data_IF_782288615601
#
_entry.id   IF_782288615601
#
_cell.length_a   1.000
_cell.length_b   1.000
_cell.length_c   1.000
_cell.angle_alpha   90.00
_cell.angle_beta   90.00
_cell.angle_gamma   90.00
#
_symmetry.space_group_name_H-M   'P 1'
#
loop_
_entity.id
_entity.type
_entity.pdbx_description
1 polymer ?
#
# COMPACT_ATOMS: atom_id res chain seq x y z
N UNK A 1 18.78 -13.56 -0.43
CA UNK A 1 18.26 -15.08 0.15
C UNK A 1 16.39 -15.34 -0.33
N UNK A 2 15.44 -14.43 0.06
CA UNK A 2 14.30 -15.01 -0.56
C UNK A 2 13.82 -13.97 -1.14
N UNK A 3 14.24 -13.82 -3.05
CA UNK A 3 13.91 -13.23 -3.83
C UNK A 3 12.57 -12.93 -4.58
N UNK A 4 11.76 -13.69 -4.04
CA UNK A 4 10.38 -14.04 -4.25
C UNK A 4 9.18 -13.67 -3.13
N UNK A 5 9.42 -13.52 -2.30
CA UNK A 5 9.00 -13.00 -0.87
C UNK A 5 8.09 -12.00 -1.13
N UNK A 6 6.94 -12.19 -1.49
CA UNK A 6 6.36 -10.71 -1.48
C UNK A 6 5.91 -9.98 -0.30
N UNK A 7 5.98 -10.84 1.15
CA UNK A 7 5.76 -10.06 2.36
C UNK A 7 7.04 -8.91 2.49
N UNK A 8 8.08 -10.02 2.38
CA UNK A 8 9.57 -9.05 2.53
C UNK A 8 9.67 -7.89 1.17
N UNK A 9 9.23 -8.37 0.56
CA UNK A 9 8.86 -6.74 -0.67
C UNK A 9 8.22 -6.11 -0.64
N UNK A 10 7.02 -6.27 0.35
CA UNK A 10 6.10 -4.85 0.80
C UNK A 10 6.75 -4.10 1.15
N UNK A 11 7.64 -4.73 2.72
CA UNK A 11 8.57 -4.34 3.77
C UNK A 11 9.45 -3.45 2.82
N UNK A 12 9.92 -3.85 2.01
CA UNK A 12 10.94 -3.16 1.19
C UNK A 12 10.57 -1.80 0.42
N UNK A 13 9.07 -1.87 0.07
CA UNK A 13 8.55 -0.91 -0.22
C UNK A 13 7.93 0.63 0.34
N UNK A 14 7.59 0.07 1.47
CA UNK A 14 7.58 0.74 2.54
C UNK A 14 8.79 1.32 3.29
N UNK A 15 10.20 0.62 3.49
CA UNK A 15 11.22 0.95 3.91
C UNK A 15 11.94 2.60 2.49
N UNK A 16 11.60 1.99 0.97
CA UNK A 16 12.45 2.85 0.53
C UNK A 16 11.43 3.80 0.25
N UNK A 17 10.40 4.00 0.46
CA UNK A 17 9.37 4.94 0.54
C UNK A 17 9.46 6.04 1.57
N UNK A 18 10.15 5.42 2.49
CA UNK A 18 10.51 6.44 3.99
C UNK A 18 12.03 6.63 3.62
N UNK A 19 12.89 5.74 3.55
CA UNK A 19 14.52 6.31 3.27
C UNK A 19 15.28 6.28 1.93
N UNK A 20 14.68 6.31 1.14
CA UNK A 20 15.31 6.46 -0.24
C UNK A 20 14.17 7.28 -1.51
N UNK A 21 13.36 7.01 -1.36
CA UNK A 21 12.74 8.17 -2.04
C UNK A 21 11.46 6.85 -2.84
N UNK A 22 9.66 8.32 -3.46
CA UNK A 22 8.92 7.10 -4.90
C UNK A 22 9.44 6.10 -5.60
N UNK A 23 10.45 6.84 -6.17
CA UNK A 23 11.06 6.13 -7.49
C UNK A 23 11.53 4.88 -6.97
N UNK A 24 12.09 4.08 -5.80
CA UNK A 24 12.68 3.04 -5.88
C UNK A 24 11.40 2.40 -5.33
N UNK A 25 10.73 2.71 -4.46
CA UNK A 25 9.79 2.10 -4.20
C UNK A 25 8.58 1.83 -5.00
N UNK A 26 8.66 2.42 -5.94
CA UNK A 26 7.88 2.21 -7.25
C UNK A 26 8.66 1.45 -8.32
N UNK A 27 9.70 1.28 -8.35
CA UNK A 27 10.98 0.66 -8.66
C UNK A 27 10.46 -1.16 -8.38
N UNK A 28 10.37 -1.25 -7.28
CA UNK A 28 10.18 -2.37 -6.20
C UNK A 28 8.91 -2.98 -6.46
N UNK A 29 7.57 -2.12 -6.53
CA UNK A 29 6.44 -2.19 -6.73
C UNK A 29 6.68 -2.93 -8.27
N UNK A 30 6.82 -2.71 -9.57
CA UNK A 30 7.20 -2.63 -10.79
C UNK A 30 7.77 -4.50 -11.05
N UNK A 31 8.83 -4.52 -10.28
CA UNK A 31 9.82 -6.08 -9.91
C UNK A 31 8.98 -6.98 -9.26
N UNK A 32 7.90 -6.83 -7.96
CA UNK A 32 6.57 -7.19 -8.09
C UNK A 32 6.03 -7.95 -8.80
N UNK A 33 5.18 -7.24 -9.61
CA UNK A 33 4.49 -7.44 -10.86
C UNK A 33 5.05 -8.43 -11.79
N UNK A 34 6.22 -8.11 -12.08
CA UNK A 34 7.38 -8.93 -13.03
C UNK A 34 7.24 -10.21 -12.27
N UNK A 35 7.67 -10.47 -10.66
CA UNK A 35 7.90 -11.94 -10.19
C UNK A 35 6.56 -12.25 -10.28
N UNK A 36 5.35 -11.71 -9.44
CA UNK A 36 4.13 -12.05 -9.93
C UNK A 36 3.71 -12.68 -11.54
N UNK A 37 3.87 -12.15 -12.37
CA UNK A 37 3.70 -12.43 -13.97
C UNK A 37 4.38 -13.70 -14.05
N UNK A 38 5.67 -13.71 -13.37
CA UNK A 38 6.34 -14.94 -14.07
C UNK A 38 5.96 -16.02 -12.99
N UNK A 39 5.69 -16.22 -11.99
CA UNK A 39 5.02 -17.10 -11.22
C UNK A 39 3.54 -17.59 -11.63
N UNK A 40 3.02 -16.86 -11.53
CA UNK A 40 1.66 -16.77 -12.01
C UNK A 40 0.95 -16.81 -13.34
N UNK A 41 1.84 -16.83 -14.06
CA UNK A 41 1.31 -16.80 -15.62
C UNK A 41 0.75 -18.22 -16.07
N UNK A 42 -0.36 -17.70 -16.32
CA UNK A 42 -1.60 -18.85 -16.09
C UNK A 42 -1.58 -19.70 -17.88
N UNK A 43 -0.90 -20.37 -17.89
CA UNK A 43 -1.15 -20.94 -19.16
C UNK A 43 -2.49 -21.28 -18.88
N UNK A 44 -3.14 -21.33 -20.41
CA UNK A 44 -3.83 -21.42 -21.55
C UNK A 44 -4.04 -23.07 -21.11
N UNK A 45 -5.37 -23.55 -20.62
CA UNK A 45 -5.65 -24.79 -20.82
C UNK A 45 -5.99 -25.74 -22.06
N UNK A 46 -5.02 -24.85 -22.69
CA UNK A 46 -5.08 -26.06 -23.59
C UNK A 46 -3.79 -26.68 -24.59
N UNK A 47 -2.69 -26.39 -23.84
CA UNK A 47 -1.30 -26.92 -24.11
C UNK A 47 -1.04 -28.31 -23.29
N UNK A 48 -1.81 -29.59 -23.08
CA UNK A 48 -1.46 -30.95 -23.34
C UNK A 48 -0.80 -31.00 -21.02
N UNK A 49 -1.56 -32.13 -21.11
CA UNK A 49 -1.27 -32.75 -19.69
C UNK A 49 0.17 -33.17 -19.73
N UNK A 50 0.55 -33.16 -18.82
CA UNK A 50 1.50 -33.78 -17.33
C UNK A 50 1.51 -33.18 -16.49
N UNK A 51 1.04 -33.45 -15.01
CA UNK A 51 0.86 -32.94 -14.09
C UNK A 51 2.67 -32.75 -13.21
N UNK A 52 2.33 -31.60 -12.92
CA UNK A 52 3.75 -31.05 -12.31
C UNK A 52 3.65 -30.33 -10.90
N UNK A 53 3.71 -31.24 -10.19
CA UNK A 53 2.78 -30.92 -8.50
C UNK A 53 3.67 -29.60 -7.92
N UNK A 54 3.57 -27.98 -7.78
CA UNK A 54 4.04 -26.97 -7.50
C UNK A 54 4.94 -27.34 -5.90
N UNK A 55 5.02 -28.04 -5.51
CA UNK A 55 6.10 -28.32 -4.45
C UNK A 55 7.52 -28.78 -4.64
N UNK A 56 7.31 -29.84 -5.72
CA UNK A 56 9.00 -30.19 -6.63
C UNK A 56 10.05 -29.30 -7.05
N UNK A 57 9.62 -28.26 -7.10
CA UNK A 57 10.25 -26.96 -8.38
C UNK A 57 10.58 -25.97 -7.34
N UNK A 58 11.10 -25.77 -5.61
CA UNK A 58 11.96 -25.56 -4.66
C UNK A 58 13.17 -26.23 -4.38
N UNK A 59 14.02 -26.67 -5.10
CA UNK A 59 15.09 -27.63 -4.86
C UNK A 59 16.02 -27.42 -6.46
N UNK A 60 15.50 -26.81 -7.32
CA UNK A 60 16.28 -27.20 -8.94
C UNK A 60 16.40 -25.78 -9.40
N UNK A 61 17.46 -24.93 -9.04
CA UNK A 61 17.88 -24.10 -9.66
C UNK A 61 18.73 -23.14 -9.01
N UNK A 62 19.96 -23.94 -8.20
CA UNK A 62 21.03 -23.76 -7.98
C UNK A 62 21.97 -24.07 -8.67
N UNK A 63 21.93 -23.10 -9.79
CA UNK A 63 23.72 -22.89 -10.72
C UNK A 63 22.97 -22.03 -11.84
N UNK A 64 23.28 -20.48 -12.42
CA UNK A 64 24.01 -20.63 -13.33
C UNK A 64 23.39 -19.07 -13.27
N UNK A 65 24.31 -18.00 -13.22
CA UNK A 65 24.74 -16.92 -13.98
C UNK A 65 25.93 -16.05 -12.76
N UNK A 66 27.05 -16.00 -13.03
CA UNK A 66 28.15 -15.96 -13.44
C UNK A 66 28.19 -14.89 -14.15
N UNK A 67 29.15 -13.74 -14.18
CA UNK A 67 29.94 -12.67 -15.48
C UNK A 67 29.18 -11.72 -15.56
N UNK A 68 28.57 -10.52 -14.91
CA UNK A 68 28.42 -9.14 -15.91
C UNK A 68 29.86 -8.18 -15.14
N UNK A 69 31.01 -8.16 -15.82
CA UNK A 69 31.94 -6.95 -15.64
C UNK A 69 31.47 -5.23 -15.95
N UNK A 70 31.67 -4.82 -15.06
CA UNK A 70 31.23 -3.11 -14.80
C UNK A 70 32.12 -2.62 -15.66
N UNK A 71 32.09 -1.51 -16.00
CA UNK A 71 32.66 -0.33 -16.48
C UNK A 71 32.45 0.91 -15.42
N UNK A 72 33.10 1.94 -15.34
CA UNK A 72 33.80 2.74 -14.47
C UNK A 72 32.52 3.95 -14.30
N UNK A 73 32.80 4.32 -12.98
CA UNK A 73 32.59 5.91 -12.57
C UNK A 73 33.65 6.94 -13.52
N UNK A 74 32.25 7.87 -13.85
CA UNK A 74 32.37 9.53 -13.70
C UNK A 74 30.88 10.40 -13.64
N UNK A 75 31.46 10.81 -12.44
CA UNK A 75 30.00 11.89 -11.89
C UNK A 75 30.97 13.14 -12.83
N UNK A 76 30.80 14.60 -12.72
CA UNK A 76 29.80 15.39 -11.94
C UNK A 76 28.67 15.93 -12.32
N UNK A 77 27.53 16.52 -11.79
CA UNK A 77 26.48 17.26 -11.30
C UNK A 77 25.70 17.99 -12.81
N UNK A 78 24.31 18.05 -12.78
CA UNK A 78 23.84 18.85 -13.07
C UNK A 78 22.22 19.00 -13.69
N UNK A 79 20.82 18.33 -12.61
CA UNK A 79 20.14 17.64 -13.24
C UNK A 79 18.97 17.78 -12.25
N UNK A 80 18.78 18.18 -11.14
CA UNK A 80 17.85 17.75 -10.07
C UNK A 80 16.33 17.91 -10.28
N UNK A 81 15.51 18.34 -11.27
CA UNK A 81 14.58 18.50 -11.70
C UNK A 81 13.92 17.69 -12.30
N UNK A 82 14.85 17.61 -13.67
CA UNK A 82 14.27 17.05 -15.21
C UNK A 82 14.82 15.58 -14.62
N UNK A 83 15.72 14.77 -14.38
CA UNK A 83 16.43 13.51 -13.85
C UNK A 83 15.14 12.76 -13.35
N UNK A 84 14.67 13.28 -12.42
CA UNK A 84 13.55 12.74 -11.10
C UNK A 84 12.35 12.30 -12.41
N UNK A 85 11.76 13.43 -13.08
CA UNK A 85 10.51 13.92 -13.98
C UNK A 85 11.13 12.70 -15.23
N UNK A 86 12.09 12.17 -15.71
CA UNK A 86 12.27 11.16 -16.57
C UNK A 86 12.15 9.84 -16.32
N UNK A 87 12.89 9.41 -14.94
CA UNK A 87 12.84 8.58 -14.41
C UNK A 87 11.13 7.85 -13.83
N UNK A 88 10.44 8.63 -13.10
CA UNK A 88 9.30 8.72 -12.85
C UNK A 88 7.89 8.25 -14.16
N UNK A 89 8.76 9.41 -15.20
CA UNK A 89 7.96 8.89 -16.41
C UNK A 89 7.77 7.14 -17.22
N UNK A 90 9.22 7.05 -16.65
CA UNK A 90 10.07 5.85 -17.18
C UNK A 90 9.11 4.40 -16.32
N UNK A 91 9.33 4.44 -14.98
CA UNK A 91 8.29 4.12 -14.23
C UNK A 91 6.81 4.05 -14.42
N UNK A 92 6.17 5.23 -14.30
CA UNK A 92 4.85 5.38 -15.35
C UNK A 92 4.75 4.26 -15.99
N UNK A 93 5.33 4.71 -17.62
CA UNK A 93 5.43 3.86 -18.60
C UNK A 93 5.57 2.17 -18.65
N UNK A 94 5.94 1.82 -17.32
CA UNK A 94 6.56 0.22 -17.35
C UNK A 94 6.00 -0.43 -16.44
N UNK A 95 4.89 0.43 -15.28
CA UNK A 95 3.83 0.11 -14.92
C UNK A 95 2.57 0.11 -15.32
N UNK A 96 2.06 0.92 -16.63
CA UNK A 96 1.29 0.52 -17.51
C UNK A 96 1.79 -0.23 -18.62
N UNK A 97 2.58 -0.41 -19.15
CA UNK A 97 2.96 -1.85 -19.83
C UNK A 97 2.42 -3.21 -19.05
N UNK A 98 2.85 -3.16 -18.23
CA UNK A 98 2.49 -4.54 -17.46
C UNK A 98 1.01 -4.18 -17.17
N UNK A 99 0.40 -3.23 -16.72
CA UNK A 99 -0.91 -3.61 -16.58
C UNK A 99 -1.68 -3.94 -17.55
N UNK A 100 -1.53 -3.46 -19.06
CA UNK A 100 -2.02 -3.50 -19.99
C UNK A 100 -2.09 -5.41 -20.34
N UNK A 101 -0.99 -6.25 -20.06
CA UNK A 101 -0.48 -7.33 -20.39
C UNK A 101 -0.88 -7.96 -19.26
N UNK A 102 -1.91 -7.27 -18.00
CA UNK A 102 -2.51 -8.48 -17.27
C UNK A 102 -4.01 -8.18 -17.54
N UNK A 103 -4.54 -7.05 -18.18
CA UNK A 103 -5.79 -6.81 -18.46
C UNK A 103 -7.10 -8.34 -18.57
N UNK A 104 -6.82 -9.47 -19.09
CA UNK A 104 -7.10 -10.32 -19.37
C UNK A 104 -7.60 -11.59 -18.42
N UNK A 105 -6.40 -10.85 -16.96
CA UNK A 105 -6.90 -12.28 -16.05
C UNK A 105 -7.60 -11.76 -14.77
N UNK A 106 -8.77 -11.97 -15.17
CA UNK A 106 -10.16 -11.82 -14.19
C UNK A 106 -9.99 -12.78 -13.52
N UNK A 107 -10.47 -13.08 -12.23
CA UNK A 107 -10.40 -14.25 -11.32
C UNK A 107 -11.32 -14.94 -11.52
N UNK A 108 -11.32 -16.07 -12.65
CA UNK A 108 -11.77 -16.69 -13.00
C UNK A 108 -10.98 -18.49 -12.50
N UNK A 109 -11.65 -19.21 -11.41
CA UNK A 109 -11.36 -20.44 -10.98
C UNK A 109 -9.72 -20.24 -10.74
N UNK A 110 -9.17 -20.48 -9.40
CA UNK A 110 -7.69 -20.27 -8.86
C UNK A 110 -7.29 -20.16 -7.87
N UNK A 111 -6.76 -20.94 -7.35
CA UNK A 111 -6.09 -20.12 -5.69
C UNK A 111 -6.28 -18.11 -5.30
N UNK A 112 -7.52 -17.90 -4.34
CA UNK A 112 -7.45 -16.14 -4.27
C UNK A 112 -5.90 -16.20 -3.76
N UNK A 113 -4.88 -16.11 -3.08
CA UNK A 113 -4.21 -15.85 -3.01
C UNK A 113 -2.85 -15.16 -3.71
N UNK A 114 -2.76 -15.61 -5.08
CA UNK A 114 -2.27 -14.66 -6.51
C UNK A 114 -2.66 -13.39 -6.51
N UNK A 115 -4.30 -13.45 -6.51
CA UNK A 115 -5.12 -12.48 -6.60
C UNK A 115 -5.36 -11.25 -5.76
N UNK A 116 -5.06 -11.55 -4.74
CA UNK A 116 -4.75 -10.72 -3.01
C UNK A 116 -3.48 -9.83 -3.06
N UNK A 117 -2.50 -10.98 -3.99
CA UNK A 117 -1.14 -10.23 -3.89
C UNK A 117 -1.06 -9.48 -4.77
N UNK A 118 -1.46 -9.58 -5.99
CA UNK A 118 -1.78 -8.78 -7.03
C UNK A 118 -2.32 -7.12 -6.92
N UNK A 119 -3.52 -7.49 -6.25
CA UNK A 119 -4.09 -6.01 -5.74
C UNK A 119 -3.19 -5.26 -4.37
N UNK A 120 -2.54 -5.98 -3.89
CA UNK A 120 -1.64 -5.24 -3.24
C UNK A 120 -0.49 -4.79 -3.67
N UNK A 121 0.21 -5.58 -4.49
CA UNK A 121 1.20 -4.82 -5.42
C UNK A 121 0.53 -3.20 -5.82
N UNK A 122 -0.52 -3.16 -6.56
CA UNK A 122 -1.07 -2.19 -6.77
C UNK A 122 -2.03 -1.02 -5.64
N UNK A 123 -2.22 -1.43 -4.71
CA UNK A 123 -2.49 -0.56 -3.69
C UNK A 123 -1.42 0.18 -3.03
N UNK A 124 -0.10 -0.85 -2.59
CA UNK A 124 0.84 -0.42 -2.63
C UNK A 124 1.70 0.73 -3.68
N UNK A 125 1.31 0.69 -4.53
CA UNK A 125 1.48 1.68 -6.04
C UNK A 125 0.87 2.76 -5.32
N UNK A 126 -0.46 2.82 -5.36
CA UNK A 126 -1.13 3.47 -5.44
C UNK A 126 -0.90 4.61 -4.30
N UNK A 127 -0.56 3.94 -3.56
CA UNK A 127 -0.23 4.84 -1.94
C UNK A 127 1.26 5.43 -2.31
N UNK A 128 2.26 4.89 -2.79
CA UNK A 128 3.61 6.01 -2.97
C UNK A 128 2.80 6.99 -3.97
N UNK A 129 2.22 6.92 -5.15
CA UNK A 129 1.80 7.77 -6.03
C UNK A 129 0.73 9.01 -4.99
N UNK A 130 -0.17 8.64 -4.17
CA UNK A 130 -0.55 9.43 -3.26
C UNK A 130 0.31 10.55 -2.59
N UNK A 131 1.13 9.32 -1.59
CA UNK A 131 2.56 10.57 -1.16
C UNK A 131 3.23 11.33 -1.99
N UNK A 132 3.70 11.23 -3.45
CA UNK A 132 3.87 12.38 -4.04
C UNK A 132 2.87 13.17 -5.01
N UNK A 133 1.78 13.27 -4.04
CA UNK A 133 0.55 13.80 -4.60
C UNK A 133 0.06 13.85 -6.36
N UNK A 134 0.19 12.61 -6.63
CA UNK A 134 -0.17 12.70 -8.28
C UNK A 134 -1.06 11.46 -8.31
N UNK A 135 -2.69 12.25 -8.61
CA UNK A 135 -4.06 11.54 -8.01
C UNK A 135 -4.10 11.02 -9.39
N UNK A 136 -3.71 11.09 -10.71
CA UNK A 136 -4.17 10.38 -11.59
C UNK A 136 -3.72 8.95 -11.66
N UNK A 137 -2.19 8.83 -11.13
CA UNK A 137 -1.44 7.75 -11.30
C UNK A 137 -2.45 6.39 -10.11
N UNK A 138 -2.58 7.05 -9.08
CA UNK A 138 -3.25 6.69 -7.91
C UNK A 138 -4.44 6.26 -8.03
N UNK A 139 -5.14 7.20 -8.77
CA UNK A 139 -6.63 6.55 -9.43
C UNK A 139 -6.55 5.27 -10.09
N UNK A 140 -5.79 5.54 -11.52
CA UNK A 140 -5.22 4.29 -11.72
C UNK A 140 -4.99 2.66 -11.72
N UNK A 141 -4.01 3.04 -10.48
CA UNK A 141 -3.03 1.62 -9.65
C UNK A 141 -4.36 1.40 -8.75
N UNK A 142 -5.12 2.54 -8.16
CA UNK A 142 -6.08 1.69 -7.45
C UNK A 142 -7.90 1.54 -8.38
N UNK A 143 -7.55 1.55 -9.29
CA UNK A 143 -8.51 1.62 -10.29
C UNK A 143 -8.07 -0.90 -10.59
N UNK A 144 -7.39 -0.65 -10.99
CA UNK A 144 -6.66 -2.04 -11.05
C UNK A 144 -6.64 -2.89 -10.13
N UNK A 145 -6.61 -2.38 -8.71
CA UNK A 145 -6.70 -3.30 -7.56
C UNK A 145 -7.89 -3.67 -7.33
N UNK A 146 -9.33 -2.77 -7.96
CA UNK A 146 -10.87 -2.69 -7.79
C UNK A 146 -11.35 -3.38 -9.26
N UNK A 147 -10.43 -3.69 -10.00
CA UNK A 147 -10.87 -4.76 -11.33
C UNK A 147 -10.84 -6.29 -10.52
N UNK A 148 -10.05 -6.93 -9.55
CA UNK A 148 -9.67 -7.76 -8.99
C UNK A 148 -10.45 -8.11 -7.86
N UNK A 149 -10.90 -6.82 -6.45
CA UNK A 149 -11.76 -6.81 -5.54
C UNK A 149 -12.40 -5.74 -5.68
N UNK A 150 -13.39 -5.37 -6.11
CA UNK A 150 -14.17 -4.09 -6.03
C UNK A 150 -14.41 -3.55 -4.68
N UNK A 151 -14.86 -4.49 -3.76
CA UNK A 151 -15.50 -4.63 -2.50
C UNK A 151 -14.57 -4.95 -1.31
N UNK A 152 -13.37 -4.64 -1.56
CA UNK A 152 -12.24 -4.35 -1.15
C UNK A 152 -12.06 -3.20 -0.19
N UNK A 153 -12.11 -3.15 1.68
CA UNK A 153 -12.13 -2.64 2.20
C UNK A 153 -11.00 -1.55 2.01
N UNK A 154 -9.47 -2.02 1.84
CA UNK A 154 -8.22 -1.45 1.15
C UNK A 154 -8.65 -0.57 -0.45
N UNK A 155 -9.16 -1.00 -0.81
CA UNK A 155 -9.38 -0.54 -2.77
C UNK A 155 -10.93 0.73 -2.01
N UNK A 156 -11.49 0.29 -1.30
CA UNK A 156 -12.48 2.05 -0.59
C UNK A 156 -11.56 2.60 -0.27
N UNK A 157 -10.62 2.56 1.02
CA UNK A 157 -9.91 3.47 1.23
C UNK A 157 -8.81 3.80 0.44
N UNK A 158 -8.36 3.26 -0.48
CA UNK A 158 -7.56 3.89 -1.16
C UNK A 158 -8.43 5.27 -2.42
N UNK A 159 -9.54 4.76 -2.56
CA UNK A 159 -10.57 5.68 -3.33
C UNK A 159 -10.72 6.88 -2.29
N UNK A 160 -10.86 6.65 -1.16
CA UNK A 160 -10.75 7.42 0.01
C UNK A 160 -9.69 8.57 0.13
N UNK A 161 -8.24 8.06 -0.12
CA UNK A 161 -7.05 8.97 0.06
C UNK A 161 -7.34 9.54 -1.03
N UNK A 162 -7.46 9.10 -2.51
CA UNK A 162 -7.56 9.80 -4.29
C UNK A 162 -8.45 11.21 -3.56
N UNK A 163 -9.87 10.80 -3.25
CA UNK A 163 -10.53 11.85 -3.13
C UNK A 163 -10.22 12.74 -1.92
N UNK A 164 -9.30 12.87 -1.15
CA UNK A 164 -8.89 13.61 -0.30
C UNK A 164 -7.74 14.42 -0.82
N UNK A 165 -6.99 13.47 -1.64
CA UNK A 165 -6.23 14.17 -2.81
C UNK A 165 -6.64 15.24 -3.60
N UNK A 166 -7.61 15.27 -4.37
CA UNK A 166 -8.53 16.22 -5.16
C UNK A 166 -9.10 17.39 -4.66
N UNK A 167 -9.17 16.80 -2.98
CA UNK A 167 -9.67 17.84 -1.97
C UNK A 167 -11.04 17.69 -2.56
N UNK A 168 -11.90 16.62 -2.45
CA UNK A 168 -13.12 16.13 -2.65
C UNK A 168 -13.69 15.42 -1.24
N UNK A 169 -13.61 16.60 -0.16
CA UNK A 169 -13.98 15.86 1.05
C UNK A 169 -15.18 14.68 1.32
N UNK A 170 -16.05 15.01 0.66
CA UNK A 170 -17.47 14.48 0.82
C UNK A 170 -17.50 13.06 -0.18
N UNK A 171 -16.96 13.09 -0.87
CA UNK A 171 -16.27 12.08 -2.11
C UNK A 171 -15.75 10.71 -1.16
N UNK A 172 -14.48 11.42 -0.16
CA UNK A 172 -13.49 10.48 0.61
C UNK A 172 -14.35 10.51 1.87
N UNK A 173 -15.31 10.97 2.49
CA UNK A 173 -16.22 10.11 3.39
C UNK A 173 -17.37 9.37 3.16
N UNK A 174 -17.51 9.19 1.96
CA UNK A 174 -18.35 8.26 1.30
C UNK A 174 -17.66 6.75 1.27
N UNK A 175 -16.57 7.03 0.71
CA UNK A 175 -15.51 6.26 0.40
C UNK A 175 -15.11 5.38 2.26
N UNK A 176 -14.78 5.93 2.47
CA UNK A 176 -14.29 5.93 4.05
C UNK A 176 -15.27 5.21 5.00
N UNK A 177 -16.36 5.55 4.68
CA UNK A 177 -18.01 4.87 5.26
C UNK A 177 -17.97 3.38 5.27
N UNK A 178 -17.92 3.21 3.25
CA UNK A 178 -18.00 2.60 2.69
C UNK A 178 -17.34 1.48 2.95
N UNK A 179 -15.48 1.68 3.47
CA UNK A 179 -15.26 1.10 3.53
C UNK A 179 -15.12 0.43 4.98
N UNK A 180 -15.90 0.96 5.89
CA UNK A 180 -16.01 0.48 7.30
C UNK A 180 -17.18 -0.34 7.46
N UNK A 181 -18.13 -0.14 6.46
CA UNK A 181 -19.60 -1.19 5.85
C UNK A 181 -18.92 -2.63 5.79
N UNK A 182 -17.83 -2.58 5.35
CA UNK A 182 -17.01 -3.85 4.83
C UNK A 182 -16.27 -4.08 5.82
N UNK A 183 -15.66 -3.30 6.57
CA UNK A 183 -14.82 -4.13 7.71
C UNK A 183 -14.37 -2.53 8.79
N UNK A 184 -15.56 -2.86 10.06
CA UNK A 184 -15.98 -1.98 11.27
C UNK A 184 -14.47 -1.86 11.72
N UNK A 185 -13.38 -2.87 11.97
CA UNK A 185 -12.44 -2.81 12.38
C UNK A 185 -11.06 -2.15 11.70
N UNK A 186 -11.29 -1.69 10.47
CA UNK A 186 -10.60 -0.79 9.50
C UNK A 186 -9.77 0.41 10.06
N UNK A 187 -8.94 0.56 10.98
CA UNK A 187 -8.41 1.82 12.13
C UNK A 187 -8.03 2.51 10.91
N UNK A 188 -7.54 2.50 10.13
CA UNK A 188 -6.83 3.42 9.21
C UNK A 188 -8.01 4.30 8.32
N UNK A 189 -9.09 3.84 8.11
CA UNK A 189 -10.35 4.39 7.70
C UNK A 189 -11.30 4.90 8.87
N UNK A 190 -11.20 4.64 10.07
CA UNK A 190 -11.45 5.41 11.35
C UNK A 190 -11.05 6.05 11.21
N UNK A 191 -9.73 6.64 11.41
CA UNK A 191 -8.97 7.82 11.59
C UNK A 191 -8.88 8.87 10.75
N UNK A 192 -8.99 8.22 9.59
CA UNK A 192 -9.56 9.47 8.53
C UNK A 192 -10.92 9.88 8.25
N UNK A 193 -11.88 9.21 8.42
CA UNK A 193 -13.31 9.61 8.44
C UNK A 193 -13.25 10.69 9.96
N UNK A 194 -12.80 10.40 10.89
CA UNK A 194 -12.96 11.05 12.10
C UNK A 194 -12.24 12.19 11.96
N UNK A 195 -10.88 12.37 11.49
CA UNK A 195 -10.35 13.58 11.08
C UNK A 195 -11.32 14.38 9.73
N UNK A 196 -12.17 14.03 8.84
CA UNK A 196 -13.11 14.83 8.24
C UNK A 196 -14.23 14.89 8.96
N UNK A 197 -14.88 14.47 10.03
CA UNK A 197 -15.78 14.71 11.16
C UNK A 197 -15.45 15.78 11.96
N UNK A 198 -14.14 15.88 12.01
CA UNK A 198 -13.48 16.88 12.84
C UNK A 198 -13.57 18.46 11.88
N UNK A 199 -12.70 18.21 10.90
CA UNK A 199 -12.65 19.33 9.90
C UNK A 199 -14.33 19.95 9.93
N UNK A 200 -15.61 19.77 9.67
CA UNK A 200 -17.18 19.57 9.60
C UNK A 200 -17.29 20.17 11.08
N UNK A 201 -16.77 20.33 12.05
CA UNK A 201 -16.81 20.58 13.74
C UNK A 201 -17.17 19.64 14.15
N UNK A 202 -17.67 17.85 13.75
CA UNK A 202 -18.57 17.55 14.63
C UNK A 202 -17.35 16.47 15.41
N UNK A 203 -17.09 17.37 16.48
CA UNK A 203 -16.15 16.36 17.36
C UNK A 203 -16.63 15.51 18.01
N UNK A 204 -18.25 15.63 18.57
CA UNK A 204 -18.62 14.36 19.51
C UNK A 204 -18.28 12.94 19.07
N UNK A 205 -18.56 12.89 17.34
CA UNK A 205 -18.60 11.72 16.53
C UNK A 205 -17.47 11.61 16.06
N UNK A 206 -16.52 12.49 16.12
CA UNK A 206 -15.05 12.04 15.70
C UNK A 206 -14.20 11.43 16.99
N UNK A 207 -14.44 11.84 18.28
CA UNK A 207 -13.77 11.27 18.94
C UNK A 207 -13.93 9.95 19.52
N UNK A 208 -15.65 9.65 19.74
CA UNK A 208 -16.24 8.69 19.52
C UNK A 208 -15.65 7.09 18.40
N UNK A 209 -15.76 7.56 17.36
CA UNK A 209 -14.77 6.46 16.45
C UNK A 209 -13.41 6.50 16.49
N UNK A 210 -12.31 7.68 17.00
CA UNK A 210 -11.40 7.30 17.67
C UNK A 210 -11.07 6.79 19.03
N UNK A 211 -11.53 6.85 19.85
CA UNK A 211 -11.73 6.14 20.80
C UNK A 211 -12.24 4.44 20.27
N UNK A 212 -13.22 4.07 19.66
CA UNK A 212 -13.57 2.90 19.13
C UNK A 212 -12.26 2.63 18.39
N UNK A 213 -11.66 3.22 17.52
CA UNK A 213 -9.99 2.62 16.74
C UNK A 213 -9.16 2.11 17.60
N UNK A 214 -8.99 3.09 18.48
CA UNK A 214 -8.43 2.71 19.98
C UNK A 214 -8.27 1.79 20.49
N UNK A 215 -9.47 1.08 20.74
CA UNK A 215 -9.97 -0.20 21.28
C UNK A 215 -9.67 -1.31 20.20
N UNK A 216 -9.56 -1.22 18.75
CA UNK A 216 -9.33 -1.76 17.63
C UNK A 216 -7.67 -2.05 17.63
N UNK A 217 -7.09 -0.64 17.98
CA UNK A 217 -5.33 -1.07 17.73
C UNK A 217 -5.16 -0.05 18.79
N UNK A 218 -4.47 -0.30 20.30
CA UNK A 218 -3.85 0.71 20.81
C UNK A 218 -2.69 1.61 20.54
N UNK A 219 -1.78 0.58 19.79
CA UNK A 219 -0.53 0.91 19.23
C UNK A 219 -0.66 1.80 18.17
N UNK A 220 -1.68 2.16 17.65
CA UNK A 220 -1.61 3.38 16.38
C UNK A 220 -1.74 4.53 16.86
N UNK A 221 -0.20 4.78 16.73
CA UNK A 221 -0.12 6.35 17.06
C UNK A 221 -0.67 7.23 16.62
N UNK A 222 -1.19 7.28 15.10
CA UNK A 222 -1.92 8.29 14.09
C UNK A 222 -3.30 7.94 14.84
N UNK A 223 -3.53 7.20 15.56
CA UNK A 223 -5.22 7.78 15.96
C UNK A 223 -5.24 8.46 17.21
N UNK A 224 -4.17 8.25 18.17
CA UNK A 224 -4.19 8.88 19.63
C UNK A 224 -3.70 10.55 19.47
N UNK A 225 -3.01 10.90 17.96
CA UNK A 225 -2.80 11.95 17.63
C UNK A 225 -3.94 12.50 17.11
N UNK A 226 -4.89 12.07 16.36
CA UNK A 226 -5.78 12.25 16.04
C UNK A 226 -6.77 12.70 16.96
N UNK A 227 -6.94 12.10 18.52
CA UNK A 227 -7.96 12.05 19.37
C UNK A 227 -7.42 13.51 20.24
N UNK A 228 -6.09 13.38 20.26
CA UNK A 228 -5.75 14.76 20.84
C UNK A 228 -5.77 15.83 20.21
N UNK A 229 -6.06 16.35 18.67
CA UNK A 229 -6.54 16.95 18.01
C UNK A 229 -8.35 17.41 18.47
N UNK A 230 -8.76 16.30 18.38
CA UNK A 230 -10.33 16.28 18.77
C UNK A 230 -10.38 16.92 19.79
N UNK A 231 -9.70 16.30 20.76
CA UNK A 231 -10.37 16.82 22.03
C UNK A 231 -9.48 18.56 22.58
N UNK A 232 -8.75 18.77 21.98
CA UNK A 232 -7.91 19.87 21.87
C UNK A 232 -9.49 20.81 21.29
N UNK A 233 -9.52 20.90 20.28
CA UNK A 233 -10.76 21.91 19.44
C UNK A 233 -12.04 21.40 20.24
N UNK A 234 -12.16 20.66 21.42
CA UNK A 234 -13.34 20.86 22.35
C UNK A 234 -13.00 21.18 23.91
N UNK A 235 -11.67 22.12 23.68
CA UNK A 235 -11.24 22.66 24.68
C UNK A 235 -10.75 21.81 26.20
N UNK A 236 -10.54 20.42 25.88
CA UNK A 236 -10.05 19.43 26.84
C UNK A 236 -8.33 19.39 27.06
N UNK A 237 -7.71 20.52 27.18
CA UNK A 237 -5.96 20.40 27.10
C UNK A 237 -5.76 19.64 27.45
N UNK A 238 -6.02 19.27 28.65
CA UNK A 238 -5.17 18.18 29.36
C UNK A 238 -5.41 17.10 28.94
N UNK A 239 -6.27 16.65 28.55
CA UNK A 239 -6.56 15.36 28.34
C UNK A 239 -5.99 15.11 26.63
N UNK A 240 -5.99 16.11 25.69
CA UNK A 240 -5.27 15.98 24.76
C UNK A 240 -3.77 15.90 24.77
N UNK A 241 -3.28 16.76 25.58
CA UNK A 241 -1.84 16.24 26.14
C UNK A 241 -1.31 14.99 26.33
N UNK A 242 -1.88 14.45 26.83
CA UNK A 242 -1.84 13.29 27.38
C UNK A 242 -2.05 12.31 26.18
N UNK A 243 -2.85 12.53 25.22
CA UNK A 243 -3.18 11.74 24.13
C UNK A 243 -1.59 11.71 23.04
N UNK A 244 -1.59 13.44 23.24
CA UNK A 244 -0.07 13.97 22.34
C UNK A 244 1.32 13.09 22.92
N UNK A 245 1.72 12.67 24.17
CA UNK A 245 2.45 12.13 24.97
C UNK A 245 2.58 10.66 24.32
N UNK A 246 1.27 10.29 24.40
CA UNK A 246 1.26 8.44 24.05
C UNK A 246 1.55 8.16 22.63
N UNK A 247 1.00 9.34 21.68
CA UNK A 247 1.27 9.25 20.51
C UNK A 247 2.46 9.23 20.28
N UNK A 248 3.52 10.46 20.69
CA UNK A 248 4.87 10.11 20.33
C UNK A 248 5.76 8.80 21.08
N UNK A 249 5.53 8.19 22.11
CA UNK A 249 5.95 7.57 23.27
C UNK A 249 5.27 6.25 21.81
N UNK A 250 4.35 6.08 21.25
CA UNK A 250 4.31 5.05 20.45
C UNK A 250 5.24 5.28 18.92
N UNK A 251 5.07 6.22 18.19
CA UNK A 251 5.61 6.59 17.42
C UNK A 251 7.44 5.82 17.15
N UNK A 252 7.76 6.24 18.34
CA UNK A 252 9.16 6.22 18.83
C UNK A 252 9.89 4.65 18.45
N UNK A 253 8.60 3.91 18.86
CA UNK A 253 8.48 2.41 18.68
C UNK A 253 7.86 2.26 17.46
N UNK A 254 7.29 2.97 16.67
CA UNK A 254 6.80 1.90 15.93
C UNK A 254 7.53 1.22 14.35
N UNK A 255 6.53 0.05 13.88
CA UNK A 255 7.98 -0.66 12.90
C UNK A 255 7.09 0.10 11.44
N UNK A 256 8.03 0.29 11.20
CA UNK A 256 7.61 0.68 9.33
C UNK A 256 6.48 -0.37 8.64
N UNK A 257 6.32 -1.66 9.16
CA UNK A 257 5.35 -2.00 8.77
C UNK A 257 4.63 -3.37 10.15
N UNK A 258 4.30 -3.41 10.38
CA UNK A 258 3.32 -3.84 11.97
C UNK A 258 4.06 -5.57 11.75
N UNK A 259 4.44 -5.55 12.81
CA UNK A 259 5.29 -6.91 13.16
C UNK A 259 4.03 -8.39 13.00
N UNK A 260 3.22 -7.79 12.85
CA UNK A 260 1.97 -9.38 12.92
C UNK A 260 1.78 -9.83 11.11
N UNK A 261 2.55 -8.87 10.30
CA UNK A 261 2.42 -9.39 9.21
C UNK A 261 3.51 -10.41 8.89
N UNK A 262 4.40 -11.00 10.08
CA UNK A 262 5.04 -12.42 10.34
C UNK A 262 3.94 -13.33 10.75
N UNK A 263 4.25 -14.75 9.91
CA UNK A 263 3.01 -15.33 10.25
C UNK A 263 3.33 -16.03 11.74
N UNK A 264 2.25 -16.44 12.65
CA UNK A 264 2.54 -17.28 13.37
C UNK A 264 2.05 -18.63 13.48
N UNK A 265 2.82 -19.63 13.09
CA UNK A 265 2.62 -20.83 12.44
C UNK A 265 3.62 -21.43 13.56
N UNK A 266 2.82 -23.01 14.37
CA UNK A 266 4.13 -23.71 14.81
C UNK A 266 4.30 -24.22 14.25
#
# INVERSE_FOLDING_TARGET
EYPENFILLFSKVKLESLCRGPDEALLTCKHMLQIWKSCYNLTNPSDSGRGSSLLDRAIADRRQLNTITLPDFSDPETGSVHATSIAASRVEQALSEVASSLQSSTPKQGPLHPWMTLAQIWLHAAEVYIGIRKPAEATACTQEAANLFPMSHNVLYMRGQVAELRRNTDEAKRWYEEALSISPTHVRSMQRLALILHQLGRYSLAEKILRDAVQVNSTAHEVWNGLGVVLQAQGNDDAATECFLTALELEASSPVVPFTIIPRIL
#
